data_IF_574605644473
#
_entry.id   IF_574605644473
#
_cell.length_a   1.000
_cell.length_b   1.000
_cell.length_c   1.000
_cell.angle_alpha   90.00
_cell.angle_beta   90.00
_cell.angle_gamma   90.00
#
_symmetry.space_group_name_H-M   'P 1'
#
loop_
_entity.id
_entity.type
_entity.pdbx_description
1 polymer ?
#
# COMPACT_ATOMS: atom_id res chain seq x y z
N UNK A 1 5.98 14.07 4.05
CA UNK A 1 6.34 13.52 4.96
C UNK A 1 7.51 12.38 4.18
N UNK A 2 8.91 12.53 4.56
CA UNK A 2 9.65 12.18 3.17
C UNK A 2 10.27 10.63 4.07
N UNK A 3 10.09 9.57 2.96
CA UNK A 3 10.76 8.31 3.86
C UNK A 3 12.58 8.22 3.35
N UNK A 4 13.25 7.49 4.00
CA UNK A 4 14.36 6.93 4.34
C UNK A 4 15.01 5.53 3.72
N UNK A 5 16.28 5.58 3.25
CA UNK A 5 16.59 4.63 2.30
C UNK A 5 16.44 3.11 3.44
N UNK A 6 16.54 3.47 4.50
CA UNK A 6 16.26 1.91 5.94
C UNK A 6 14.78 1.45 5.67
N UNK A 7 14.49 2.50 5.45
CA UNK A 7 12.75 2.41 5.16
C UNK A 7 12.81 1.52 3.91
N UNK A 8 12.83 1.72 2.42
CA UNK A 8 12.69 1.24 1.59
C UNK A 8 13.13 -0.14 1.44
N UNK A 9 14.60 -0.45 2.06
CA UNK A 9 15.19 -2.11 2.44
C UNK A 9 14.02 -2.35 3.35
N UNK A 10 13.29 -2.07 3.96
CA UNK A 10 12.14 -2.58 4.92
C UNK A 10 11.22 -3.38 4.59
N UNK A 11 10.54 -2.43 3.80
CA UNK A 11 9.53 -2.34 2.50
C UNK A 11 9.97 -3.72 1.81
N UNK A 12 10.82 -3.58 0.88
CA UNK A 12 10.91 -4.42 0.31
C UNK A 12 11.61 -6.20 0.74
N UNK A 13 12.00 -6.01 2.20
CA UNK A 13 11.65 -7.30 3.06
C UNK A 13 10.76 -7.89 3.15
N UNK A 14 9.75 -7.09 3.27
CA UNK A 14 8.36 -6.91 4.22
C UNK A 14 7.86 -7.80 2.76
N UNK A 15 7.91 -7.26 1.51
CA UNK A 15 7.79 -7.98 -0.12
C UNK A 15 8.18 -8.95 -0.18
N UNK A 16 9.02 -9.29 0.09
CA UNK A 16 9.80 -10.27 -0.30
C UNK A 16 10.60 -10.35 -1.78
N UNK A 17 10.95 -8.48 -1.83
CA UNK A 17 11.74 -8.40 -3.14
C UNK A 17 12.65 -8.12 -2.43
N UNK A 18 14.01 -8.69 -3.30
CA UNK A 18 15.04 -8.21 -3.39
C UNK A 18 15.76 -7.04 -4.72
N UNK A 19 16.94 -5.78 -3.83
CA UNK A 19 16.49 -4.79 -4.60
C UNK A 19 17.97 -4.56 -3.75
N UNK A 20 19.16 -4.17 -4.91
CA UNK A 20 20.33 -3.22 -4.67
C UNK A 20 20.12 -2.12 -4.24
N UNK A 21 21.09 -1.35 -3.71
CA UNK A 21 21.31 -0.35 -2.85
C UNK A 21 21.14 0.63 -4.64
N UNK A 22 21.72 0.69 -5.84
CA UNK A 22 21.17 1.73 -6.34
C UNK A 22 19.40 1.51 -6.84
N UNK A 23 19.16 0.53 -6.84
CA UNK A 23 17.66 0.54 -7.12
C UNK A 23 16.80 1.03 -5.92
N UNK A 24 17.40 0.73 -4.94
CA UNK A 24 16.81 1.27 -3.85
C UNK A 24 16.89 2.96 -3.56
N UNK A 25 17.95 3.73 -3.94
CA UNK A 25 18.33 5.01 -4.06
C UNK A 25 16.86 5.76 -5.35
N UNK A 26 16.71 4.92 -6.33
CA UNK A 26 15.95 5.05 -7.36
C UNK A 26 14.48 5.21 -6.95
N UNK A 27 14.12 4.28 -6.68
CA UNK A 27 12.80 3.58 -5.78
C UNK A 27 12.72 4.39 -4.31
N UNK A 28 13.18 4.86 -3.47
CA UNK A 28 13.05 5.95 -2.44
C UNK A 28 12.83 7.72 -3.48
N UNK A 29 13.37 7.78 -4.45
CA UNK A 29 13.16 8.92 -5.25
C UNK A 29 11.79 8.80 -6.00
N UNK A 30 10.94 7.69 -6.45
CA UNK A 30 9.82 7.45 -6.95
C UNK A 30 8.61 7.48 -5.51
N UNK A 31 8.97 6.69 -4.54
CA UNK A 31 8.28 6.68 -3.18
C UNK A 31 7.72 7.98 -2.88
N UNK A 32 9.04 8.70 -2.34
CA UNK A 32 8.83 10.29 -1.98
C UNK A 32 7.95 11.05 -3.16
N UNK A 33 7.56 11.16 -4.43
CA UNK A 33 6.91 11.15 -5.57
C UNK A 33 5.62 11.13 -5.05
N UNK A 34 5.13 9.75 -5.24
CA UNK A 34 4.17 8.76 -4.71
C UNK A 34 3.14 9.40 -3.17
N UNK A 35 4.08 9.55 -2.38
CA UNK A 35 3.92 9.97 -1.11
C UNK A 35 3.37 11.60 -1.52
N UNK A 36 3.92 12.82 -1.74
CA UNK A 36 3.28 13.56 -1.92
C UNK A 36 2.15 13.63 -2.78
N UNK A 37 1.64 12.94 -4.00
CA UNK A 37 -0.03 12.96 -4.30
C UNK A 37 -0.66 12.15 -3.27
N UNK A 38 -0.79 11.55 -2.49
CA UNK A 38 -1.20 11.15 -0.88
C UNK A 38 -2.04 12.40 -0.48
N UNK A 39 -0.45 13.05 0.11
CA UNK A 39 -0.43 14.30 0.99
C UNK A 39 -2.04 15.27 0.32
N UNK A 40 -2.04 15.28 -1.05
CA UNK A 40 -2.90 16.06 -1.73
C UNK A 40 -4.35 15.09 -1.48
N UNK A 41 -4.57 14.07 -1.45
CA UNK A 41 -5.77 13.53 -1.00
C UNK A 41 -5.66 13.92 0.31
N UNK A 42 -5.22 14.17 0.76
CA UNK A 42 -5.50 13.95 2.57
C UNK A 42 -6.54 15.71 3.06
N UNK A 43 -6.16 16.76 2.34
CA UNK A 43 -7.11 17.59 2.21
C UNK A 43 -8.45 17.50 2.21
N UNK A 44 -8.96 15.85 2.00
CA UNK A 44 -10.49 15.94 1.88
C UNK A 44 -11.14 15.91 3.05
N UNK A 45 -11.82 15.89 3.79
CA UNK A 45 -12.13 15.79 5.42
C UNK A 45 -13.17 14.38 4.95
N UNK A 46 -12.83 13.37 5.53
CA UNK A 46 -13.62 11.99 5.34
C UNK A 46 -13.99 11.64 6.95
N UNK A 47 -14.19 13.23 7.82
CA UNK A 47 -15.22 12.30 9.28
C UNK A 47 -16.23 12.18 9.45
N UNK A 48 -16.51 10.59 9.45
CA UNK A 48 -17.60 9.84 9.59
C UNK A 48 -18.18 8.83 8.19
N UNK A 49 -16.91 9.44 7.63
CA UNK A 49 -17.11 8.66 6.35
C UNK A 49 -16.81 7.20 6.51
N UNK A 50 -17.41 5.78 6.47
CA UNK A 50 -17.23 4.48 6.63
C UNK A 50 -16.32 4.16 5.34
N UNK A 51 -15.21 3.40 5.46
CA UNK A 51 -14.15 2.84 4.59
C UNK A 51 -14.81 1.66 3.71
N UNK A 52 -14.88 1.74 2.59
CA UNK A 52 -15.06 0.93 1.36
C UNK A 52 -14.28 -0.39 1.15
N UNK A 53 -14.30 -1.41 1.70
CA UNK A 53 -13.43 -2.52 0.89
C UNK A 53 -14.11 -3.18 -0.31
N UNK A 54 -15.70 -3.16 -0.34
CA UNK A 54 -15.97 -3.36 -1.62
C UNK A 54 -16.90 -2.42 -2.44
N UNK A 55 -16.55 -2.24 -4.18
CA UNK A 55 -17.41 -1.45 -4.74
C UNK A 55 -18.98 -1.87 -5.03
N UNK A 56 -18.97 -3.13 -4.41
CA UNK A 56 -20.27 -3.41 -4.36
C UNK A 56 -20.68 -4.49 -3.33
N UNK A 57 -22.52 -4.83 -2.63
CA UNK A 57 -22.31 -5.39 -1.50
C UNK A 57 -22.34 -6.78 -1.68
N UNK A 58 -21.02 -7.09 -1.00
CA UNK A 58 -20.89 -8.64 -0.59
C UNK A 58 -21.55 -9.59 0.37
N UNK A 59 -21.57 -10.77 0.30
CA UNK A 59 -22.16 -11.54 1.35
C UNK A 59 -21.20 -12.68 1.71
N UNK A 60 -20.52 -13.41 2.47
CA UNK A 60 -19.78 -14.24 2.67
C UNK A 60 -20.32 -15.69 1.55
N UNK A 61 -19.48 -15.68 0.83
CA UNK A 61 -19.41 -16.71 -0.06
C UNK A 61 -18.99 -18.02 0.54
N UNK A 62 -20.07 -18.79 1.36
CA UNK A 62 -19.82 -20.64 1.87
C UNK A 62 -19.57 -21.20 0.40
N UNK A 63 -18.08 -22.45 0.81
CA UNK A 63 -17.93 -23.33 0.02
C UNK A 63 -18.87 -24.61 1.03
N UNK A 64 -18.98 -25.55 0.03
CA UNK A 64 -19.32 -26.40 0.33
C UNK A 64 -18.42 -27.64 1.22
N UNK A 65 -18.71 -28.22 2.30
CA UNK A 65 -17.53 -29.31 3.40
C UNK A 65 -17.65 -30.41 2.31
N UNK A 66 -16.57 -30.32 1.08
CA UNK A 66 -16.69 -31.63 0.20
C UNK A 66 -15.24 -31.76 -0.06
N UNK A 67 -14.51 -33.01 -0.05
CA UNK A 67 -13.06 -32.78 -0.54
C UNK A 67 -13.58 -32.47 -2.51
N UNK A 68 -12.11 -31.91 -2.75
CA UNK A 68 -12.48 -31.23 -4.16
C UNK A 68 -10.39 -31.98 -4.61
#
# INVERSE_FOLDING_TARGET
MSLTIEQVHRVAHLARIEISDSEADGTLGQLNEIFALIEEMQAVDTQGVEPMAHAQDVAQRLRADRVT
#
